data_IF_080712092903
#
_entry.id   IF_080712092903
#
_cell.length_a   1.000
_cell.length_b   1.000
_cell.length_c   1.000
_cell.angle_alpha   90.00
_cell.angle_beta   90.00
_cell.angle_gamma   90.00
#
_symmetry.space_group_name_H-M   'P 1'
#
loop_
_entity.id
_entity.type
_entity.pdbx_description
1 polymer ?
#
# COMPACT_ATOMS: atom_id res chain seq x y z
N UNK A 1 -20.31 -25.68 -0.02
CA UNK A 1 -19.49 -24.79 0.02
C UNK A 1 -19.05 -23.71 -1.71
N UNK A 2 -20.55 -22.92 -2.16
CA UNK A 2 -20.50 -22.64 -2.89
C UNK A 2 -21.66 -21.16 -3.56
N UNK A 3 -22.26 -20.70 -2.01
CA UNK A 3 -23.48 -19.86 -2.31
C UNK A 3 -22.83 -18.17 -2.29
N UNK A 4 -21.23 -17.94 -1.36
CA UNK A 4 -20.56 -17.01 -1.49
C UNK A 4 -20.05 -16.11 -2.34
N UNK A 5 -20.05 -17.11 -3.54
CA UNK A 5 -19.04 -16.31 -5.04
C UNK A 5 -20.40 -15.88 -5.51
N UNK A 6 -21.50 -16.35 -5.50
CA UNK A 6 -22.80 -15.92 -6.01
C UNK A 6 -23.20 -14.48 -5.84
N UNK A 7 -23.43 -14.56 -4.35
CA UNK A 7 -24.10 -13.13 -3.80
C UNK A 7 -22.89 -12.32 -3.84
N UNK A 8 -21.29 -12.49 -3.92
CA UNK A 8 -20.61 -11.33 -4.14
C UNK A 8 -20.68 -10.61 -5.56
N UNK A 9 -21.02 -12.00 -6.78
CA UNK A 9 -21.20 -11.54 -8.00
C UNK A 9 -22.34 -10.83 -8.31
N UNK A 10 -23.53 -10.48 -7.75
CA UNK A 10 -24.69 -9.85 -7.46
C UNK A 10 -24.72 -8.19 -7.04
N UNK A 11 -24.05 -8.49 -5.80
CA UNK A 11 -23.54 -7.35 -5.07
C UNK A 11 -22.93 -6.46 -6.18
N UNK A 12 -21.57 -6.63 -6.57
CA UNK A 12 -20.35 -6.15 -7.33
C UNK A 12 -21.42 -5.38 -8.62
N UNK A 13 -22.08 -6.33 -9.54
CA UNK A 13 -22.80 -5.65 -10.70
C UNK A 13 -23.63 -4.95 -10.26
N UNK A 14 -24.42 -4.93 -8.97
CA UNK A 14 -25.53 -4.00 -8.57
C UNK A 14 -25.16 -3.12 -8.14
N UNK A 15 -23.53 -2.88 -7.13
CA UNK A 15 -23.16 -1.42 -7.09
C UNK A 15 -22.35 -1.03 -8.39
N UNK A 16 -21.63 -1.67 -9.26
CA UNK A 16 -21.13 -1.21 -10.54
C UNK A 16 -22.07 -0.62 -11.77
N UNK A 17 -23.28 -0.61 -11.60
CA UNK A 17 -24.32 0.13 -11.89
C UNK A 17 -24.61 1.15 -11.29
N UNK A 18 -25.02 1.35 -10.24
CA UNK A 18 -25.21 1.93 -9.31
C UNK A 18 -24.05 3.22 -9.53
N UNK A 19 -22.65 3.22 -9.32
CA UNK A 19 -21.80 4.19 -9.22
C UNK A 19 -21.85 4.35 -11.12
N UNK A 20 -21.69 3.95 -12.35
CA UNK A 20 -21.71 3.68 -13.32
C UNK A 20 -22.98 4.89 -13.83
N UNK A 21 -24.09 4.47 -13.45
CA UNK A 21 -24.93 5.72 -13.52
C UNK A 21 -24.62 7.04 -13.17
N UNK A 22 -24.14 6.92 -11.92
CA UNK A 22 -23.76 8.72 -11.75
C UNK A 22 -22.23 9.22 -12.30
N UNK A 23 -21.33 8.48 -12.88
CA UNK A 23 -20.19 8.81 -13.50
C UNK A 23 -20.18 9.14 -14.93
N UNK A 24 -21.30 8.40 -15.46
CA UNK A 24 -21.63 8.51 -17.01
C UNK A 24 -22.49 9.76 -16.98
N UNK A 25 -22.84 10.57 -15.91
CA UNK A 25 -23.46 11.91 -16.40
C UNK A 25 -22.52 13.31 -16.54
N UNK A 26 -21.10 12.62 -15.86
CA UNK A 26 -19.99 13.54 -15.31
C UNK A 26 -18.88 13.45 -16.78
N UNK A 27 -18.70 12.16 -17.09
CA UNK A 27 -17.99 11.37 -17.94
C UNK A 27 -17.89 11.05 -19.08
N UNK A 28 -17.00 10.27 -20.26
CA UNK A 28 -17.38 10.26 -21.27
C UNK A 28 -17.83 8.39 -21.10
N UNK A 29 -17.06 8.38 -20.60
CA UNK A 29 -16.49 6.37 -20.44
C UNK A 29 -15.91 6.23 -19.17
N UNK A 30 -16.13 5.42 -18.34
CA UNK A 30 -15.37 4.42 -17.24
C UNK A 30 -14.68 3.44 -17.61
N UNK A 31 -13.33 3.28 -17.04
CA UNK A 31 -12.42 2.49 -16.63
C UNK A 31 -12.50 1.48 -16.16
N UNK A 32 -13.43 0.29 -16.44
CA UNK A 32 -13.85 -1.01 -15.56
C UNK A 32 -12.60 -1.67 -14.70
N UNK A 33 -11.39 -1.57 -15.35
CA UNK A 33 -10.19 -2.27 -14.47
C UNK A 33 -9.70 -1.12 -13.68
N UNK A 34 -10.06 -0.13 -13.33
CA UNK A 34 -10.12 0.20 -11.56
C UNK A 34 -10.70 0.33 -10.78
N UNK A 35 -11.73 -0.65 -11.07
CA UNK A 35 -12.86 -1.32 -10.22
C UNK A 35 -12.25 -2.56 -9.29
N UNK A 36 -11.04 -2.71 -9.72
CA UNK A 36 -10.44 -4.50 -9.39
C UNK A 36 -9.52 -3.93 -8.42
N UNK A 37 -9.31 -4.99 -7.99
CA UNK A 37 -8.18 -4.55 -6.93
C UNK A 37 -6.45 -5.05 -7.34
N UNK A 38 -6.76 -5.28 -8.79
CA UNK A 38 -5.30 -5.52 -9.47
C UNK A 38 -4.23 -4.32 -9.07
N UNK A 39 -4.46 -3.63 -9.43
CA UNK A 39 -3.56 -2.64 -8.95
C UNK A 39 -2.75 -2.57 -7.58
N UNK A 40 -3.30 -3.39 -6.74
CA UNK A 40 -3.10 -3.62 -5.16
C UNK A 40 -2.21 -4.58 -5.14
N UNK A 41 -2.74 -5.45 -5.76
CA UNK A 41 -1.52 -6.84 -6.01
C UNK A 41 -0.86 -6.56 -6.76
N UNK A 42 -0.23 -5.79 -7.84
CA UNK A 42 0.72 -5.70 -8.50
C UNK A 42 1.54 -4.79 -7.85
N UNK A 43 0.92 -3.57 -6.63
CA UNK A 43 1.93 -3.34 -6.00
C UNK A 43 3.11 -4.33 -4.58
N UNK A 44 1.70 -5.02 -3.84
CA UNK A 44 2.33 -6.01 -3.17
C UNK A 44 3.52 -6.85 -3.66
N UNK A 45 3.31 -7.23 -5.14
CA UNK A 45 3.78 -8.00 -5.68
C UNK A 45 5.87 -7.01 -6.64
N UNK A 46 5.02 -5.77 -6.59
CA UNK A 46 6.53 -5.03 -6.63
C UNK A 46 7.21 -4.81 -5.47
N UNK A 47 6.28 -4.65 -4.17
CA UNK A 47 7.28 -4.54 -3.32
C UNK A 47 8.15 -5.76 -2.49
N UNK A 48 7.47 -7.04 -2.56
CA UNK A 48 8.14 -8.44 -2.63
C UNK A 48 9.23 -8.74 -3.82
N UNK A 49 9.36 -8.13 -4.93
CA UNK A 49 10.43 -7.94 -5.58
C UNK A 49 11.22 -7.42 -5.48
N UNK A 50 11.51 -6.18 -4.22
CA UNK A 50 12.56 -5.35 -4.56
C UNK A 50 13.55 -6.18 -3.25
N UNK A 51 12.93 -7.01 -2.27
CA UNK A 51 13.74 -7.81 -0.98
C UNK A 51 14.27 -8.85 -1.56
N UNK A 52 14.30 -8.91 -3.04
CA UNK A 52 15.42 -9.70 -3.56
C UNK A 52 15.20 -11.27 -3.76
N UNK A 53 15.92 -11.94 -3.03
CA UNK A 53 15.81 -13.55 -3.05
C UNK A 53 14.79 -13.38 -1.26
N UNK A 54 14.19 -12.28 -0.80
CA UNK A 54 13.27 -12.02 0.52
C UNK A 54 11.74 -12.25 -0.52
N UNK A 55 11.13 -12.83 -0.97
CA UNK A 55 9.91 -13.02 -0.95
C UNK A 55 8.72 -12.38 -0.48
N UNK A 56 9.10 -12.88 1.47
CA UNK A 56 7.90 -12.51 2.72
C UNK A 56 8.49 -11.87 3.31
N UNK A 57 8.57 -10.68 3.10
CA UNK A 57 9.39 -9.62 4.00
C UNK A 57 8.66 -9.75 5.03
N UNK A 58 8.98 -9.26 6.82
CA UNK A 58 8.19 -9.24 8.01
C UNK A 58 8.08 -7.74 8.18
N UNK A 59 7.10 -7.25 9.04
CA UNK A 59 5.93 -6.19 8.93
C UNK A 59 6.83 -5.10 8.64
N UNK A 60 8.18 -5.13 9.74
CA UNK A 60 9.43 -3.85 9.38
C UNK A 60 9.91 -3.37 8.58
N UNK A 61 10.00 -5.02 7.56
CA UNK A 61 10.48 -4.83 6.04
C UNK A 61 9.87 -4.31 5.29
N UNK A 62 8.09 -4.40 5.57
CA UNK A 62 7.63 -4.55 4.57
C UNK A 62 7.08 -2.66 4.70
N UNK A 63 6.94 -2.33 5.52
CA UNK A 63 6.97 -0.78 6.20
C UNK A 63 7.95 0.37 5.34
N UNK A 64 9.31 -0.28 5.99
CA UNK A 64 10.61 0.26 5.09
C UNK A 64 10.21 0.61 3.42
N UNK A 65 9.92 -0.71 3.07
CA UNK A 65 10.12 -0.59 1.65
C UNK A 65 8.71 0.03 0.78
N UNK A 66 7.95 0.29 2.41
CA UNK A 66 6.43 1.12 1.40
C UNK A 66 7.01 2.47 1.58
N UNK A 67 7.30 2.83 2.13
CA UNK A 67 8.34 4.51 2.80
C UNK A 67 9.29 4.47 1.64
N UNK A 68 10.29 3.87 1.52
CA UNK A 68 11.01 4.12 0.08
C UNK A 68 10.22 4.42 -0.89
N UNK A 69 9.19 3.54 -1.21
CA UNK A 69 8.89 3.69 -2.58
C UNK A 69 7.46 4.98 -2.26
N UNK A 70 7.02 5.14 -1.53
CA UNK A 70 6.70 6.50 -1.51
C UNK A 70 7.03 7.47 -1.46
N UNK A 71 8.57 7.56 -0.90
CA UNK A 71 9.46 8.61 -1.17
C UNK A 71 9.76 8.92 -2.38
N UNK A 72 10.61 7.72 -3.48
CA UNK A 72 10.95 7.77 -4.48
C UNK A 72 9.95 8.29 -5.39
N UNK A 73 9.16 8.05 -5.20
CA UNK A 73 7.32 8.45 -6.20
C UNK A 73 7.97 10.42 -5.99
N UNK A 74 8.02 10.76 -5.06
CA UNK A 74 8.02 12.23 -4.78
C UNK A 74 9.47 12.95 -5.34
N UNK A 75 10.68 12.10 -5.81
CA UNK A 75 11.84 12.33 -5.67
C UNK A 75 11.98 12.78 -7.45
N UNK A 76 11.44 13.89 -8.09
CA UNK A 76 11.24 14.17 -9.10
C UNK A 76 12.86 13.67 -10.31
N UNK A 77 12.48 13.02 -11.21
CA UNK A 77 13.74 12.63 -11.94
C UNK A 77 14.22 13.84 -12.91
N UNK A 78 15.67 13.58 -12.98
CA UNK A 78 16.77 14.67 -14.24
C UNK A 78 15.55 14.75 -15.28
N UNK A 79 15.58 15.61 -16.00
CA UNK A 79 14.53 15.92 -17.31
C UNK A 79 15.58 14.91 -18.40
N UNK A 80 17.25 14.94 -18.43
CA UNK A 80 17.80 14.33 -19.33
C UNK A 80 18.52 13.56 -18.68
N UNK A 81 17.74 12.30 -18.50
CA UNK A 81 18.18 10.70 -18.38
C UNK A 81 18.13 9.90 -19.61
N UNK A 82 18.89 9.28 -20.10
CA UNK A 82 19.01 8.54 -21.14
C UNK A 82 18.31 7.03 -21.09
N UNK A 83 17.35 6.85 -19.94
CA UNK A 83 16.92 5.75 -20.10
C UNK A 83 15.27 5.74 -19.45
N UNK A 84 14.91 5.42 -20.50
CA UNK A 84 13.11 5.08 -20.22
C UNK A 84 12.70 4.56 -18.92
N UNK A 85 11.61 5.39 -18.58
CA UNK A 85 11.56 5.29 -17.19
C UNK A 85 10.40 3.50 -17.55
N UNK A 86 10.77 2.82 -16.60
CA UNK A 86 9.99 1.53 -16.59
C UNK A 86 9.03 1.84 -16.34
N UNK A 87 7.44 2.50 -16.69
CA UNK A 87 6.61 2.65 -16.36
C UNK A 87 6.29 1.81 -15.41
N UNK A 88 6.79 1.49 -14.40
CA UNK A 88 6.42 0.19 -13.46
C UNK A 88 5.61 0.55 -12.57
N UNK A 89 4.19 0.29 -12.65
CA UNK A 89 3.20 -0.08 -11.88
C UNK A 89 3.16 0.47 -10.56
N UNK A 90 3.61 0.87 -9.83
CA UNK A 90 2.79 1.53 -8.63
C UNK A 90 1.44 1.74 -8.94
N UNK A 91 1.19 1.41 -7.44
CA UNK A 91 -0.34 1.41 -6.98
C UNK A 91 -0.81 3.13 -7.63
N UNK A 92 -0.11 4.00 -6.91
CA UNK A 92 -0.71 4.98 -6.60
C UNK A 92 0.06 5.92 -7.04
N UNK A 93 -0.16 7.10 -7.68
CA UNK A 93 0.26 8.26 -7.98
C UNK A 93 0.26 9.04 -6.74
N UNK A 94 1.44 9.08 -6.05
CA UNK A 94 1.18 10.12 -5.26
C UNK A 94 1.13 11.62 -5.48
N UNK A 95 1.61 11.63 -6.92
CA UNK A 95 1.57 13.08 -7.00
C UNK A 95 0.34 13.67 -6.84
N UNK A 96 -0.89 12.82 -7.02
CA UNK A 96 -2.37 13.09 -6.35
C UNK A 96 -2.48 13.29 -4.75
N UNK A 97 -1.82 13.02 -3.92
CA UNK A 97 -2.07 12.93 -2.38
C UNK A 97 -1.30 14.41 -2.00
N UNK A 98 -1.86 15.08 -0.98
CA UNK A 98 -1.23 16.36 -0.68
C UNK A 98 -0.07 16.04 -0.06
N UNK A 99 0.83 16.70 -0.08
CA UNK A 99 2.59 16.05 0.90
C UNK A 99 2.06 16.25 2.09
N UNK A 100 1.17 17.33 2.88
CA UNK A 100 1.42 17.49 4.08
C UNK A 100 0.35 16.41 4.34
N UNK A 101 -0.80 15.89 4.02
CA UNK A 101 -1.18 14.62 4.45
C UNK A 101 -0.59 12.85 4.55
N UNK A 102 0.81 13.15 3.92
CA UNK A 102 1.55 12.20 3.74
C UNK A 102 2.69 12.12 4.90
N UNK A 103 3.22 13.05 5.03
CA UNK A 103 3.85 13.08 5.98
C UNK A 103 3.49 12.92 7.65
N UNK A 104 2.16 13.09 7.49
CA UNK A 104 1.33 12.92 8.69
C UNK A 104 1.34 11.68 8.21
N UNK A 105 1.07 10.67 7.50
CA UNK A 105 0.64 9.41 7.80
C UNK A 105 2.40 8.14 7.93
N UNK A 106 3.27 9.21 7.25
CA UNK A 106 4.91 8.80 7.27
C UNK A 106 5.54 8.57 8.67
N UNK A 107 5.21 9.90 9.81
CA UNK A 107 5.12 10.37 10.89
C UNK A 107 3.96 9.95 12.05
N UNK A 108 3.36 9.09 11.36
CA UNK A 108 2.25 8.85 12.62
C UNK A 108 3.08 7.87 13.47
N UNK A 109 3.09 8.18 14.65
CA UNK A 109 4.35 7.48 15.84
C UNK A 109 3.57 5.79 15.75
N UNK A 110 2.69 5.01 14.76
CA UNK A 110 2.18 3.88 15.68
C UNK A 110 2.49 2.74 15.06
N UNK A 111 4.19 3.21 14.78
CA UNK A 111 4.78 1.84 14.75
C UNK A 111 5.92 2.46 15.68
N UNK A 112 5.51 0.72 16.58
CA UNK A 112 6.91 0.63 18.15
C UNK A 112 6.50 1.06 19.07
N UNK A 113 5.55 0.26 20.15
CA UNK A 113 5.04 1.10 21.88
C UNK A 113 4.85 -0.61 22.13
N UNK A 114 4.87 -1.75 21.27
CA UNK A 114 4.52 -3.38 22.22
C UNK A 114 6.40 -3.55 22.18
N UNK A 115 7.20 -3.27 21.86
CA UNK A 115 8.65 -3.98 22.20
C UNK A 115 9.03 -3.66 23.35
N UNK A 116 8.74 -2.19 24.43
CA UNK A 116 9.41 -1.67 24.88
C UNK A 116 8.50 -2.53 26.93
N UNK A 117 7.67 -3.39 26.74
CA UNK A 117 7.17 -4.00 27.89
C UNK A 117 7.69 -5.33 27.86
N UNK A 118 8.19 -5.78 27.05
CA UNK A 118 8.82 -7.46 27.07
C UNK A 118 10.21 -7.05 27.54
N UNK A 119 10.94 -5.97 27.53
CA UNK A 119 12.31 -5.45 27.89
C UNK A 119 12.20 -5.54 29.52
N UNK A 120 11.27 -4.53 29.47
CA UNK A 120 11.37 -3.90 31.49
C UNK A 120 10.97 -5.41 32.03
N UNK A 121 9.94 -6.27 31.84
CA UNK A 121 9.81 -7.40 32.49
C UNK A 121 11.07 -8.66 32.82
N UNK A 122 11.79 -8.44 31.86
CA UNK A 122 13.85 -9.53 31.91
C UNK A 122 14.12 -8.68 33.15
N UNK A 123 14.40 -7.39 32.70
CA UNK A 123 15.42 -6.99 34.03
C UNK A 123 15.01 -6.38 35.34
N UNK A 124 13.49 -6.51 35.72
CA UNK A 124 12.81 -6.65 36.63
C UNK A 124 13.04 -8.17 37.32
N UNK A 125 13.22 -8.92 36.87
CA UNK A 125 13.78 -10.53 36.76
C UNK A 125 14.82 -10.88 37.33
N UNK A 126 15.76 -10.23 36.72
CA UNK A 126 17.43 -10.04 37.03
C UNK A 126 17.83 -9.54 38.56
N UNK A 127 16.68 -8.37 38.55
CA UNK A 127 16.99 -7.24 40.17
C UNK A 127 16.88 -8.30 41.30
N UNK A 128 15.62 -9.37 40.83
CA UNK A 128 15.32 -10.10 42.48
C UNK A 128 16.05 -11.46 42.37
N UNK A 129 17.08 -12.09 41.42
CA UNK A 129 18.21 -13.43 41.74
C UNK A 129 19.68 -12.85 42.38
N UNK A 130 19.86 -11.60 42.95
CA UNK A 130 20.78 -11.91 44.00
C UNK A 130 20.88 -11.20 44.95
#
# INVERSE_FOLDING_TARGET
MRTSSKKGWIITLKAFIGISQVLLKKMKFILTGRFSQDALENTFASIRRRGGFRDNPDVNEFCQQIQMVIITNFIKQSQEKNCQDIEAYSLIDFSCFNKNELLKVIYSDDCVTESENEVRNLNALEMYMW
#
